data_IF_674605416933
#
_entry.id   IF_674605416933
#
_cell.length_a   1.000
_cell.length_b   1.000
_cell.length_c   1.000
_cell.angle_alpha   90.00
_cell.angle_beta   90.00
_cell.angle_gamma   90.00
#
_symmetry.space_group_name_H-M   'P 1'
#
loop_
_entity.id
_entity.type
_entity.pdbx_description
1 polymer ?
#
# COMPACT_ATOMS: atom_id res chain seq x y z
N UNK A 1 -5.91 -19.54 1.38
CA UNK A 1 -5.01 -19.96 0.38
C UNK A 1 -5.00 -19.46 -1.10
N UNK A 2 -5.97 -18.59 -1.42
CA UNK A 2 -6.32 -17.50 -2.31
C UNK A 2 -5.49 -16.13 -2.45
N UNK A 3 -5.45 -15.30 -1.05
CA UNK A 3 -3.87 -14.56 -1.28
C UNK A 3 -2.79 -14.61 -1.23
N UNK A 4 -2.55 -15.59 -0.71
CA UNK A 4 -0.65 -15.90 -1.24
C UNK A 4 -0.57 -15.76 -3.15
N UNK A 5 -1.55 -16.93 -3.47
CA UNK A 5 -1.42 -16.80 -5.03
C UNK A 5 -1.46 -15.55 -5.85
N UNK A 6 -2.11 -14.70 -5.18
CA UNK A 6 -2.80 -13.63 -6.15
C UNK A 6 -1.51 -12.05 -5.16
N UNK A 7 -1.16 -12.28 -3.99
CA UNK A 7 -0.13 -11.54 -4.12
C UNK A 7 1.39 -11.84 -4.66
N UNK A 8 1.85 -13.42 -4.98
CA UNK A 8 2.73 -13.90 -5.43
C UNK A 8 2.64 -13.45 -7.07
N UNK A 9 1.33 -13.50 -7.55
CA UNK A 9 1.14 -13.22 -8.94
C UNK A 9 1.20 -11.72 -9.35
N UNK A 10 0.80 -10.90 -8.50
CA UNK A 10 1.14 -9.48 -8.44
C UNK A 10 2.51 -9.20 -8.57
N UNK A 11 3.77 -9.44 -6.97
CA UNK A 11 4.77 -9.46 -7.12
C UNK A 11 5.98 -9.86 -8.72
N UNK A 12 5.30 -11.17 -8.57
CA UNK A 12 6.13 -11.63 -9.84
C UNK A 12 5.52 -10.87 -10.86
N UNK A 13 4.39 -9.85 -11.62
CA UNK A 13 4.37 -9.32 -12.62
C UNK A 13 4.70 -8.24 -12.82
N UNK A 14 5.44 -7.10 -11.43
CA UNK A 14 5.54 -6.00 -11.40
C UNK A 14 7.06 -6.64 -11.63
N UNK A 15 7.65 -7.45 -10.96
CA UNK A 15 9.21 -8.20 -11.14
C UNK A 15 9.56 -7.87 -12.44
N UNK A 16 8.90 -8.76 -13.38
CA UNK A 16 9.15 -9.13 -14.72
C UNK A 16 8.61 -8.35 -15.71
N UNK A 17 7.67 -7.02 -14.83
CA UNK A 17 7.34 -6.01 -15.53
C UNK A 17 8.95 -4.69 -15.93
N UNK A 18 8.90 -4.64 -14.40
CA UNK A 18 10.25 -3.59 -14.13
C UNK A 18 11.94 -4.34 -15.16
N UNK A 19 11.93 -5.19 -14.89
CA UNK A 19 12.97 -6.11 -16.21
C UNK A 19 12.76 -5.98 -17.52
N UNK A 20 11.77 -5.82 -17.56
CA UNK A 20 11.57 -5.56 -19.49
C UNK A 20 10.98 -3.77 -19.64
N UNK A 21 10.81 -3.36 -18.47
CA UNK A 21 10.75 -2.01 -18.84
C UNK A 21 12.10 -1.63 -18.81
N UNK A 22 13.27 -2.25 -17.94
CA UNK A 22 14.69 -1.40 -18.10
C UNK A 22 15.37 -1.82 -18.81
N UNK A 23 15.04 -3.02 -19.94
CA UNK A 23 15.67 -3.74 -21.02
C UNK A 23 15.07 -3.08 -22.53
N UNK A 24 13.29 -2.40 -22.36
CA UNK A 24 13.23 -1.68 -23.26
C UNK A 24 13.39 -0.46 -23.62
N UNK A 25 13.77 -0.06 -22.45
CA UNK A 25 13.93 1.81 -22.41
C UNK A 25 15.59 1.61 -21.35
N UNK A 26 16.64 1.33 -21.85
CA UNK A 26 17.94 1.10 -21.65
C UNK A 26 18.20 2.91 -21.06
N UNK A 27 18.40 3.28 -19.97
CA UNK A 27 19.31 4.29 -19.45
C UNK A 27 20.68 4.02 -19.32
N UNK A 28 21.15 5.40 -19.72
CA UNK A 28 22.83 5.38 -20.43
C UNK A 28 23.43 4.98 -18.84
N UNK A 29 24.53 3.84 -19.00
CA UNK A 29 25.03 3.15 -18.06
C UNK A 29 25.90 4.41 -16.43
N UNK A 30 25.94 5.02 -17.35
CA UNK A 30 26.80 6.62 -16.69
C UNK A 30 25.45 6.75 -15.13
N UNK A 31 24.38 7.36 -15.98
CA UNK A 31 23.39 7.93 -15.51
C UNK A 31 23.06 6.55 -14.46
N UNK A 32 23.18 5.21 -14.44
CA UNK A 32 22.98 4.74 -13.47
C UNK A 32 23.77 4.12 -12.51
N UNK A 33 24.86 4.12 -12.77
CA UNK A 33 25.63 3.97 -11.56
C UNK A 33 25.44 5.24 -10.62
N UNK A 34 25.60 6.52 -11.38
CA UNK A 34 25.69 7.75 -10.43
C UNK A 34 24.45 7.62 -9.43
N UNK A 35 23.18 7.13 -9.96
CA UNK A 35 21.89 6.94 -9.67
C UNK A 35 21.65 6.51 -8.24
N UNK A 36 22.62 4.82 -8.77
CA UNK A 36 22.73 3.97 -7.26
C UNK A 36 23.57 4.39 -6.58
N UNK A 37 24.53 5.21 -7.19
CA UNK A 37 25.36 5.53 -5.68
C UNK A 37 24.79 6.93 -4.81
N UNK A 38 24.17 7.80 -5.54
CA UNK A 38 23.25 8.61 -4.86
C UNK A 38 21.87 8.40 -3.95
N UNK A 39 20.73 7.09 -4.42
CA UNK A 39 20.46 6.52 -3.81
C UNK A 39 21.15 6.02 -2.83
N UNK A 40 22.20 5.28 -2.96
CA UNK A 40 22.65 4.31 -1.93
C UNK A 40 22.73 5.42 -0.84
N UNK A 41 23.54 6.41 -1.02
CA UNK A 41 23.75 7.02 -0.20
C UNK A 41 22.34 7.65 0.78
N UNK A 42 21.12 8.25 0.17
CA UNK A 42 19.57 8.73 0.75
C UNK A 42 19.12 7.50 1.23
N UNK A 43 19.09 6.50 0.75
CA UNK A 43 18.44 5.50 1.77
C UNK A 43 18.74 4.99 3.05
N UNK A 44 20.47 4.71 3.05
CA UNK A 44 21.19 4.59 4.47
C UNK A 44 20.47 5.87 5.23
N UNK A 45 20.22 6.66 5.19
CA UNK A 45 19.95 8.18 5.92
C UNK A 45 18.29 8.51 5.87
N UNK A 46 17.76 8.13 4.73
CA UNK A 46 16.16 8.18 4.66
C UNK A 46 15.45 6.87 5.17
N UNK A 47 16.14 5.59 5.32
CA UNK A 47 14.85 5.08 5.02
C UNK A 47 14.46 4.68 6.26
N UNK A 48 14.91 5.08 7.63
CA UNK A 48 14.91 4.77 8.92
C UNK A 48 13.47 6.21 8.71
N UNK A 49 13.64 7.17 9.07
CA UNK A 49 12.82 7.89 9.01
C UNK A 49 11.72 7.84 8.40
N UNK A 50 11.88 7.50 7.04
CA UNK A 50 10.74 7.61 6.12
C UNK A 50 9.76 6.35 6.49
N UNK A 51 10.17 4.83 6.89
CA UNK A 51 9.95 3.72 7.31
C UNK A 51 8.68 4.06 8.50
N UNK A 52 10.15 4.80 9.26
CA UNK A 52 8.85 4.91 10.67
C UNK A 52 7.51 5.76 10.46
N UNK A 53 8.19 7.24 9.99
CA UNK A 53 6.63 7.78 8.96
C UNK A 53 5.34 7.22 8.27
N UNK A 54 5.87 6.31 7.82
CA UNK A 54 4.92 4.98 7.11
C UNK A 54 4.21 4.40 7.74
N UNK A 55 4.56 3.63 8.97
CA UNK A 55 3.91 3.07 9.88
C UNK A 55 3.26 4.14 10.95
N UNK A 56 3.97 4.95 11.31
CA UNK A 56 2.42 6.41 12.18
C UNK A 56 1.14 6.45 11.14
N UNK A 57 1.98 6.57 9.83
CA UNK A 57 0.47 7.51 8.82
C UNK A 57 0.03 5.82 8.50
N UNK A 58 0.09 4.46 8.57
CA UNK A 58 -0.35 3.24 8.26
C UNK A 58 -1.63 3.60 9.73
N UNK A 59 -0.66 3.29 10.73
CA UNK A 59 -1.46 3.10 12.13
C UNK A 59 -2.36 4.12 12.01
N UNK A 60 -2.54 5.85 11.95
CA UNK A 60 -3.59 6.47 11.53
C UNK A 60 -4.54 6.31 10.84
N UNK A 61 -4.02 5.73 9.67
CA UNK A 61 -5.02 5.90 8.86
C UNK A 61 -5.95 4.31 9.06
N UNK A 62 -5.38 3.66 9.74
CA UNK A 62 -5.60 2.10 10.03
C UNK A 62 -7.11 2.49 11.09
N UNK A 63 -7.03 3.48 12.30
CA UNK A 63 -7.31 3.74 13.02
C UNK A 63 -8.72 3.96 12.58
N UNK A 64 -8.61 5.41 11.51
CA UNK A 64 -9.70 6.22 11.11
C UNK A 64 -10.59 5.32 9.92
N UNK A 65 -9.81 4.42 9.19
CA UNK A 65 -10.85 3.46 8.28
C UNK A 65 -11.09 2.73 9.43
N UNK A 66 -11.04 2.11 9.92
CA UNK A 66 -11.66 1.29 11.29
C UNK A 66 -13.11 2.11 12.32
N UNK A 67 -12.81 3.08 12.38
CA UNK A 67 -13.60 4.16 13.15
C UNK A 67 -14.74 4.16 12.17
N UNK A 68 -14.64 4.59 10.47
CA UNK A 68 -15.34 5.31 9.76
C UNK A 68 -15.97 3.77 9.36
N UNK A 69 -15.40 2.69 9.39
CA UNK A 69 -16.35 1.29 9.66
C UNK A 69 -17.56 0.99 10.33
N UNK A 70 -16.77 0.88 11.31
CA UNK A 70 -17.69 1.28 12.99
C UNK A 70 -18.44 2.02 12.81
N UNK A 71 -18.44 3.58 13.04
CA UNK A 71 -19.84 4.06 12.03
C UNK A 71 -20.54 3.56 11.12
N UNK A 72 -20.08 3.36 10.26
CA UNK A 72 -21.12 2.54 8.60
C UNK A 72 -21.46 1.61 9.27
N UNK A 73 -21.41 0.44 10.10
CA UNK A 73 -21.85 -0.66 10.47
C UNK A 73 -23.15 -0.10 11.65
N UNK A 74 -22.69 0.68 12.52
CA UNK A 74 -23.80 1.58 13.85
C UNK A 74 -24.42 1.75 13.01
N UNK A 75 -24.39 2.54 11.88
CA UNK A 75 -25.67 3.76 10.98
C UNK A 75 -26.61 2.82 10.27
N UNK A 76 -25.34 2.03 9.63
CA UNK A 76 -26.26 0.75 8.84
C UNK A 76 -27.56 -0.47 9.96
N UNK A 77 -26.78 -0.51 11.03
CA UNK A 77 -27.69 -1.28 11.83
C UNK A 77 -28.51 -0.83 12.39
N UNK A 78 -28.49 0.25 12.87
CA UNK A 78 -29.88 0.84 14.05
C UNK A 78 -31.18 1.39 12.41
N UNK A 79 -30.24 1.89 11.37
CA UNK A 79 -31.39 1.58 10.24
C UNK A 79 -31.81 0.55 9.71
N UNK A 80 -31.10 -0.36 9.97
CA UNK A 80 -31.75 -1.47 9.80
C UNK A 80 -32.87 -2.22 10.82
N UNK A 81 -32.50 -1.86 12.06
CA UNK A 81 -33.59 -2.04 13.78
C UNK A 81 -34.66 -1.19 13.53
N UNK A 82 -34.64 -0.23 13.24
CA UNK A 82 -35.87 0.66 13.07
C UNK A 82 -36.24 0.24 11.86
N UNK A 83 -36.52 -0.16 10.55
CA UNK A 83 -37.28 -0.52 9.57
C UNK A 83 -37.84 -2.17 9.46
N UNK A 84 -36.82 -3.16 10.35
CA UNK A 84 -37.28 -4.27 10.99
C UNK A 84 -38.41 -4.09 12.30
N UNK A 85 -38.54 -2.82 12.66
CA UNK A 85 -39.19 -2.67 14.07
C UNK A 85 -40.36 -1.94 13.43
N UNK A 86 -40.81 -1.22 12.80
CA UNK A 86 -41.61 -0.57 11.88
C UNK A 86 -42.49 -1.27 11.02
N UNK A 87 -41.96 -2.71 10.62
CA UNK A 87 -43.24 -3.13 9.65
C UNK A 87 -43.56 -4.13 10.59
N UNK A 88 -43.69 -4.37 12.25
CA UNK A 88 -44.54 -5.34 12.52
C UNK A 88 -45.50 -4.53 13.47
#
# INVERSE_FOLDING_TARGET
MKANKVILGVVGGLAAGAILGILFAPSSGKKTRKKIADKSKELKDNAKADFDKLIQKIDEKYQSVAEDAHKLLHDGKSKIENEIANKN
#
